data_IF_942534857726
#
_entry.id   IF_942534857726
#
_cell.length_a   1.000
_cell.length_b   1.000
_cell.length_c   1.000
_cell.angle_alpha   90.00
_cell.angle_beta   90.00
_cell.angle_gamma   90.00
#
_symmetry.space_group_name_H-M   'P 1'
#
loop_
_entity.id
_entity.type
_entity.pdbx_description
1 polymer ?
#
# COMPACT_ATOMS: atom_id res chain seq x y z
N UNK A 1 27.23 86.91 -39.63
CA UNK A 1 27.17 86.80 -38.15
C UNK A 1 25.78 85.88 -38.43
N UNK A 2 25.48 84.61 -38.52
CA UNK A 2 24.47 83.62 -38.22
C UNK A 2 24.25 82.32 -37.27
N UNK A 3 23.52 82.74 -35.90
CA UNK A 3 23.67 81.56 -34.71
C UNK A 3 22.93 80.20 -34.66
N UNK A 4 23.25 79.14 -34.26
CA UNK A 4 23.29 77.92 -33.59
C UNK A 4 21.60 77.47 -33.81
N UNK A 5 21.47 76.12 -33.91
CA UNK A 5 20.59 75.47 -33.54
C UNK A 5 21.13 73.97 -33.45
N UNK A 6 21.33 73.53 -32.24
CA UNK A 6 21.31 71.80 -31.84
C UNK A 6 20.41 71.34 -31.36
N UNK A 7 19.76 70.31 -31.72
CA UNK A 7 18.67 69.01 -31.53
C UNK A 7 18.87 68.60 -30.14
N UNK A 8 17.14 68.67 -30.12
CA UNK A 8 16.35 68.04 -29.20
C UNK A 8 17.06 66.86 -28.44
N UNK A 9 16.29 66.69 -27.33
CA UNK A 9 16.33 65.74 -26.24
C UNK A 9 15.46 65.09 -26.17
N UNK A 10 15.83 63.23 -26.08
CA UNK A 10 15.06 62.48 -26.33
C UNK A 10 14.76 62.06 -24.57
N UNK A 11 13.32 61.82 -24.24
CA UNK A 11 13.40 60.90 -23.26
C UNK A 11 12.95 59.40 -22.69
N UNK A 12 13.38 58.97 -21.52
CA UNK A 12 13.46 57.51 -21.69
C UNK A 12 12.30 57.16 -20.88
N UNK A 13 11.21 56.49 -21.23
CA UNK A 13 10.23 55.70 -20.35
C UNK A 13 10.52 54.43 -20.25
N UNK A 14 10.45 54.60 -18.32
CA UNK A 14 10.63 52.68 -18.04
C UNK A 14 9.80 52.07 -17.62
N UNK A 15 9.85 50.78 -18.51
CA UNK A 15 8.32 49.63 -18.47
C UNK A 15 8.85 48.65 -17.26
N UNK A 16 7.37 48.87 -16.27
CA UNK A 16 7.43 47.71 -15.37
C UNK A 16 6.79 46.55 -15.59
N UNK A 17 7.57 45.28 -15.36
CA UNK A 17 7.23 44.38 -16.32
C UNK A 17 6.58 43.29 -14.46
N UNK A 18 5.62 43.29 -15.18
CA UNK A 18 4.93 42.40 -13.91
C UNK A 18 5.28 40.58 -14.51
N UNK A 19 5.87 40.19 -13.37
CA UNK A 19 6.40 38.16 -13.38
C UNK A 19 5.45 37.96 -12.84
N UNK A 20 4.72 37.45 -13.18
CA UNK A 20 3.15 35.95 -12.83
C UNK A 20 4.23 34.87 -12.83
N UNK A 21 4.30 34.85 -11.71
CA UNK A 21 5.09 33.44 -11.05
C UNK A 21 4.07 32.68 -10.88
N UNK A 22 3.44 31.64 -12.10
CA UNK A 22 3.00 30.50 -12.05
C UNK A 22 3.69 29.67 -11.38
N UNK A 23 3.02 29.47 -9.87
CA UNK A 23 3.20 28.31 -9.20
C UNK A 23 2.43 27.09 -9.98
N UNK A 24 3.66 26.20 -10.25
CA UNK A 24 3.21 24.65 -10.64
C UNK A 24 2.92 24.17 -9.40
N UNK A 25 1.63 24.08 -9.40
CA UNK A 25 0.44 23.28 -8.47
C UNK A 25 0.95 21.68 -8.40
N UNK A 26 2.15 21.33 -7.70
CA UNK A 26 2.52 19.82 -7.77
C UNK A 26 0.93 19.18 -7.51
N UNK A 27 0.02 18.47 -8.41
CA UNK A 27 -0.74 17.83 -8.09
C UNK A 27 -0.06 16.61 -7.14
N UNK A 28 -0.65 16.08 -5.82
CA UNK A 28 -0.11 15.21 -5.48
C UNK A 28 0.12 14.16 -6.10
N UNK A 29 0.77 12.40 -5.88
CA UNK A 29 0.50 11.73 -6.62
C UNK A 29 -0.57 10.92 -6.88
N UNK A 30 -0.36 10.18 -8.37
CA UNK A 30 -1.33 9.31 -8.72
C UNK A 30 -1.34 8.15 -7.41
N UNK A 31 -2.38 7.70 -6.79
CA UNK A 31 -1.99 6.21 -6.30
C UNK A 31 -1.59 5.09 -6.64
N UNK A 32 -0.32 4.72 -6.35
CA UNK A 32 0.76 4.28 -6.87
C UNK A 32 -0.09 2.63 -6.71
N UNK A 33 -0.96 2.35 -6.96
CA UNK A 33 -1.54 1.08 -6.92
C UNK A 33 -2.59 0.82 -7.81
N UNK A 34 -2.02 -0.08 -9.10
CA UNK A 34 -2.47 -0.47 -10.10
C UNK A 34 -3.48 -1.39 -10.18
N UNK A 35 -4.74 -1.42 -10.59
CA UNK A 35 -5.46 -3.10 -10.58
C UNK A 35 -5.33 -4.20 -11.71
N UNK A 36 -4.13 -3.77 -11.74
CA UNK A 36 -3.44 -4.52 -13.08
C UNK A 36 -2.69 -6.44 -12.37
N UNK A 37 -2.14 -7.62 -12.75
CA UNK A 37 -1.66 -8.52 -12.78
C UNK A 37 0.04 -7.52 -12.38
N UNK A 38 0.69 -8.20 -11.25
CA UNK A 38 1.88 -7.51 -11.00
C UNK A 38 2.62 -8.91 -10.61
N UNK A 39 3.74 -8.61 -11.02
CA UNK A 39 4.93 -9.38 -10.68
C UNK A 39 6.45 -7.77 -10.12
N UNK A 40 6.85 -8.24 -8.42
CA UNK A 40 7.30 -7.13 -8.35
C UNK A 40 8.57 -7.72 -7.92
N UNK A 41 9.42 -6.84 -9.05
CA UNK A 41 10.59 -7.04 -9.45
C UNK A 41 11.74 -6.56 -8.68
N UNK A 42 11.10 -5.62 -7.51
CA UNK A 42 12.18 -5.36 -6.46
C UNK A 42 10.85 -4.96 -4.76
N UNK A 43 11.63 -5.34 -3.77
CA UNK A 43 10.93 -5.07 -2.84
C UNK A 43 10.32 -3.22 -2.56
N UNK A 44 9.18 -3.16 -2.53
CA UNK A 44 8.61 -2.20 -2.86
C UNK A 44 6.54 -1.31 -1.71
N UNK A 45 7.26 -0.73 -1.60
CA UNK A 45 6.09 0.32 -0.82
C UNK A 45 5.24 0.79 -1.27
N UNK A 46 3.87 0.33 -1.44
CA UNK A 46 2.89 1.19 -2.36
C UNK A 46 1.82 1.90 -1.58
N UNK A 47 1.82 3.16 -1.48
CA UNK A 47 0.96 3.77 -0.92
C UNK A 47 -0.06 4.36 -1.73
N UNK A 48 -1.48 3.48 -1.38
CA UNK A 48 -2.62 3.23 -2.49
C UNK A 48 -3.35 4.92 -2.40
N UNK A 49 -3.52 5.32 -0.90
CA UNK A 49 -4.35 6.10 -0.64
C UNK A 49 -3.96 6.62 0.93
N UNK A 50 -4.33 7.66 1.48
CA UNK A 50 -4.30 8.60 3.05
C UNK A 50 -4.74 7.47 3.85
N UNK A 51 -3.31 6.73 4.36
CA UNK A 51 -4.14 5.51 5.24
C UNK A 51 -3.70 4.15 4.90
N UNK A 52 -3.43 3.72 3.95
CA UNK A 52 -2.92 2.33 3.24
C UNK A 52 -1.91 2.42 2.52
N UNK A 53 -1.17 1.43 3.49
CA UNK A 53 0.52 1.19 3.01
C UNK A 53 0.73 -0.19 2.66
N UNK A 54 1.29 -0.72 1.50
CA UNK A 54 1.11 -2.08 1.02
C UNK A 54 2.63 -2.45 0.96
N UNK A 55 3.70 -2.79 1.74
CA UNK A 55 5.10 -3.74 1.59
C UNK A 55 4.84 -5.06 0.58
N UNK A 56 5.38 -5.25 -0.68
CA UNK A 56 5.34 -6.56 -0.77
C UNK A 56 7.10 -6.70 -1.35
N UNK A 57 7.35 -7.90 -0.78
CA UNK A 57 8.23 -8.86 -1.43
C UNK A 57 8.97 -8.95 -2.56
N UNK A 58 9.74 -8.82 -3.09
CA UNK A 58 10.65 -9.07 -4.16
C UNK A 58 10.10 -10.30 -4.72
N UNK A 59 9.84 -10.76 -5.73
CA UNK A 59 9.24 -11.70 -6.72
C UNK A 59 7.73 -12.15 -6.37
N UNK A 60 6.50 -11.14 -5.18
CA UNK A 60 5.76 -11.05 -4.87
C UNK A 60 4.78 -11.33 -6.68
N UNK A 61 3.98 -12.20 -6.86
CA UNK A 61 2.65 -12.52 -7.59
C UNK A 61 1.15 -11.76 -6.95
N UNK A 62 0.98 -10.80 -7.59
CA UNK A 62 0.05 -10.04 -7.11
C UNK A 62 -1.06 -8.84 -7.74
N UNK A 63 -2.37 -8.83 -7.36
CA UNK A 63 -3.19 -7.53 -7.68
C UNK A 63 -3.79 -7.08 -6.80
N UNK A 64 -4.25 -5.58 -6.98
CA UNK A 64 -4.65 -4.58 -5.90
C UNK A 64 -6.10 -4.67 -7.04
N UNK A 65 -6.91 -4.91 -6.10
CA UNK A 65 -8.93 -4.72 -5.94
C UNK A 65 -9.57 -4.24 -5.67
N UNK A 66 -10.34 -3.41 -6.24
CA UNK A 66 -11.25 -2.35 -5.75
C UNK A 66 -12.75 -3.40 -6.01
N UNK A 67 -13.03 -4.20 -5.07
CA UNK A 67 -14.20 -4.93 -5.13
C UNK A 67 -15.63 -4.24 -5.04
N UNK A 68 -15.70 -3.00 -4.74
CA UNK A 68 -17.24 -2.51 -4.14
C UNK A 68 -17.22 -1.50 -5.12
N UNK A 69 -16.08 -1.30 -6.42
CA UNK A 69 -16.09 0.27 -7.31
C UNK A 69 -16.05 1.54 -7.14
N UNK A 70 -15.90 1.42 -5.79
CA UNK A 70 -15.59 2.99 -4.97
C UNK A 70 -14.43 3.86 -5.98
N UNK A 71 -13.63 3.06 -5.99
CA UNK A 71 -11.98 3.80 -6.71
C UNK A 71 -11.35 3.97 -6.04
N UNK A 72 -11.20 3.29 -4.76
CA UNK A 72 -10.40 2.80 -3.38
C UNK A 72 -10.29 1.09 -3.84
N UNK A 73 -8.46 0.92 -3.13
CA UNK A 73 -8.60 -0.40 -3.15
C UNK A 73 -8.70 -0.93 -2.16
N UNK A 74 -9.43 -2.05 -2.10
CA UNK A 74 -10.28 -2.58 -0.73
C UNK A 74 -9.32 -4.12 -0.49
N UNK A 75 -9.10 -4.69 -1.70
CA UNK A 75 -8.49 -6.20 -1.24
C UNK A 75 -6.79 -6.36 -2.04
N UNK A 76 -5.59 -6.60 -1.42
CA UNK A 76 -4.85 -7.55 -2.58
C UNK A 76 -5.02 -8.74 -2.44
N UNK A 77 -4.86 -9.14 -4.02
CA UNK A 77 -5.20 -10.87 -3.96
C UNK A 77 -3.53 -11.14 -4.23
N UNK A 78 -2.99 -11.86 -3.58
CA UNK A 78 -1.62 -12.16 -3.47
C UNK A 78 -1.57 -13.67 -3.04
N UNK A 79 -0.83 -14.05 -4.39
CA UNK A 79 -0.47 -15.43 -5.14
C UNK A 79 0.61 -16.22 -4.79
N UNK A 80 1.86 -15.46 -4.05
CA UNK A 80 2.85 -15.67 -4.07
C UNK A 80 3.88 -14.48 -3.10
N UNK A 81 4.39 -15.32 -2.56
CA UNK A 81 5.60 -14.57 -1.49
C UNK A 81 4.62 -13.82 -0.18
N UNK A 82 5.66 -12.64 0.54
CA UNK A 82 4.39 -11.56 1.23
C UNK A 82 4.64 -10.76 0.81
N UNK A 83 3.76 -9.54 1.67
CA UNK A 83 2.92 -8.84 1.91
C UNK A 83 3.03 -8.37 3.60
N UNK A 84 3.04 -7.15 3.74
CA UNK A 84 3.38 -6.30 5.24
C UNK A 84 1.61 -5.06 4.69
N UNK A 85 0.83 -5.32 5.63
CA UNK A 85 -0.39 -4.15 5.12
C UNK A 85 -0.61 -3.33 6.12
N UNK A 86 -0.51 -2.54 6.13
CA UNK A 86 -0.77 -1.10 7.34
C UNK A 86 -2.36 -0.36 7.23
N UNK A 87 -2.97 -0.26 7.88
CA UNK A 87 -4.34 -0.06 7.37
C UNK A 87 -4.19 1.26 8.72
N UNK A 88 -4.68 2.60 8.48
CA UNK A 88 -5.27 3.27 9.65
C UNK A 88 -6.66 3.59 9.92
N UNK A 89 -7.50 3.05 10.66
CA UNK A 89 -8.42 2.86 10.96
C UNK A 89 -9.08 4.11 10.90
N UNK A 90 -8.79 5.73 11.05
CA UNK A 90 -8.74 6.75 10.77
C UNK A 90 -9.16 7.52 9.83
N UNK A 91 -8.66 6.85 8.98
CA UNK A 91 -8.59 7.48 7.44
C UNK A 91 -9.04 6.35 6.49
N UNK A 92 -9.02 5.34 6.65
CA UNK A 92 -9.92 4.40 5.79
C UNK A 92 -11.15 3.51 6.53
N UNK A 93 -12.62 4.17 5.91
CA UNK A 93 -13.78 3.98 6.53
C UNK A 93 -14.13 2.19 6.61
N UNK A 94 -13.71 1.62 5.50
CA UNK A 94 -14.26 0.71 4.95
C UNK A 94 -12.90 -0.67 5.30
N UNK A 95 -13.26 -2.12 5.08
CA UNK A 95 -12.57 -3.01 5.70
C UNK A 95 -11.02 -3.58 4.50
N UNK A 96 -10.48 -4.29 4.85
CA UNK A 96 -9.01 -4.35 3.69
C UNK A 96 -8.88 -5.90 3.89
N UNK A 97 -9.17 -6.58 2.81
CA UNK A 97 -8.99 -7.87 3.03
C UNK A 97 -7.57 -8.34 2.25
N UNK A 98 -6.79 -9.42 2.10
CA UNK A 98 -5.96 -10.41 1.25
C UNK A 98 -6.37 -11.22 1.06
N UNK A 99 -6.34 -11.63 -0.32
CA UNK A 99 -7.13 -12.91 -0.71
C UNK A 99 -5.53 -14.09 -1.39
N UNK A 100 -6.00 -14.87 -1.07
CA UNK A 100 -4.83 -15.85 -1.26
C UNK A 100 -5.76 -17.44 -2.02
N UNK A 101 -4.63 -18.52 -2.34
CA UNK A 101 -5.07 -19.50 -2.66
C UNK A 101 -5.93 -20.46 -1.74
N UNK A 102 -5.54 -19.84 -0.08
CA UNK A 102 -5.39 -20.72 1.14
C UNK A 102 -6.62 -20.09 1.91
N UNK A 103 -6.66 -18.75 1.76
CA UNK A 103 -6.79 -17.93 2.90
C UNK A 103 -7.73 -16.56 2.65
N UNK A 104 -8.98 -16.41 3.15
CA UNK A 104 -8.69 -14.79 3.16
C UNK A 104 -8.85 -13.89 4.44
N UNK A 105 -7.78 -12.91 4.55
CA UNK A 105 -7.52 -12.35 5.56
C UNK A 105 -8.21 -11.00 5.95
N UNK A 106 -9.16 -10.56 6.56
CA UNK A 106 -10.22 -9.50 6.92
C UNK A 106 -9.82 -8.43 7.70
N UNK A 107 -9.67 -7.08 7.52
CA UNK A 107 -9.44 -6.52 9.05
C UNK A 107 -9.90 -5.01 8.98
N UNK A 108 -10.02 -4.15 10.18
CA UNK A 108 -10.14 -2.60 10.35
C UNK A 108 -8.88 -2.18 11.03
N UNK A 109 -8.14 -1.35 9.93
CA UNK A 109 -7.35 -0.73 10.87
C UNK A 109 -6.38 -1.52 11.54
N UNK A 110 -5.54 -2.19 10.87
CA UNK A 110 -4.49 -3.18 11.46
C UNK A 110 -3.13 -3.01 10.62
N UNK A 111 -2.33 -3.75 11.52
CA UNK A 111 -0.59 -4.08 10.82
C UNK A 111 -0.21 -5.41 10.74
N UNK A 112 -0.50 -6.16 10.04
CA UNK A 112 -0.32 -7.75 9.87
C UNK A 112 0.61 -7.90 8.25
N UNK A 113 1.09 -9.51 7.96
CA UNK A 113 1.53 -9.75 7.14
C UNK A 113 1.07 -11.27 6.64
N UNK A 114 1.23 -10.91 5.41
CA UNK A 114 0.92 -12.50 4.85
C UNK A 114 1.92 -13.13 3.90
N UNK A 115 2.18 -14.06 4.27
CA UNK A 115 3.08 -15.09 3.29
C UNK A 115 2.28 -15.98 2.79
N UNK A 116 2.73 -16.30 1.38
CA UNK A 116 1.78 -17.59 0.42
C UNK A 116 3.12 -17.82 -0.18
N UNK A 117 3.07 -19.80 0.46
CA UNK A 117 3.92 -20.33 0.11
C UNK A 117 2.51 -21.48 -1.05
N UNK A 118 3.55 -22.23 -1.70
CA UNK A 118 2.62 -23.32 -2.44
C UNK A 118 1.83 -24.37 -1.44
N UNK A 119 2.02 -24.23 -0.85
CA UNK A 119 1.28 -25.29 -0.22
C UNK A 119 0.23 -24.43 1.20
N UNK A 120 0.29 -23.66 1.81
CA UNK A 120 -0.09 -22.67 2.77
C UNK A 120 -0.09 -21.52 2.62
N UNK A 121 -0.79 -21.01 3.50
CA UNK A 121 -0.91 -18.88 3.47
C UNK A 121 -0.87 -18.89 5.46
N UNK A 122 0.37 -17.91 5.54
CA UNK A 122 0.72 -17.77 6.81
C UNK A 122 -0.04 -16.32 7.16
N UNK A 123 -0.16 -15.78 8.14
CA UNK A 123 -0.96 -14.59 8.71
C UNK A 123 -0.09 -14.50 10.12
N UNK A 124 0.48 -13.37 10.32
CA UNK A 124 0.95 -12.95 11.36
C UNK A 124 -0.24 -11.54 11.71
N UNK A 125 -0.20 -11.27 13.02
CA UNK A 125 -0.73 -10.13 13.21
C UNK A 125 0.37 -9.12 14.14
N UNK A 126 0.66 -7.42 13.69
CA UNK A 126 1.68 -7.36 14.72
C UNK A 126 0.52 -6.00 15.58
N UNK A 127 -0.23 -5.63 14.81
CA UNK A 127 -1.08 -4.46 15.40
C UNK A 127 -2.49 -4.89 15.31
N UNK A 128 -3.74 -4.70 16.32
CA UNK A 128 -4.80 -5.07 16.01
C UNK A 128 -5.50 -6.41 16.31
N UNK A 129 -6.49 -6.59 15.55
CA UNK A 129 -7.02 -7.92 15.05
C UNK A 129 -7.74 -7.94 13.46
N UNK A 130 -7.06 -9.59 13.29
CA UNK A 130 -7.57 -10.09 11.74
C UNK A 130 -8.22 -10.96 11.79
N UNK A 131 -8.93 -11.01 11.31
CA UNK A 131 -10.07 -12.21 10.83
C UNK A 131 -9.57 -12.93 9.85
N UNK A 132 -9.18 -14.63 9.73
CA UNK A 132 -9.00 -15.44 8.93
C UNK A 132 -9.67 -16.99 8.73
N UNK A 133 -10.36 -16.77 7.64
CA UNK A 133 -11.08 -17.20 7.18
C UNK A 133 -10.58 -18.82 6.15
N UNK A 134 -10.58 -20.25 6.28
CA UNK A 134 -10.02 -21.01 5.55
C UNK A 134 -10.58 -20.96 4.29
N UNK A 135 -10.17 -20.97 2.99
CA UNK A 135 -11.57 -21.00 1.62
C UNK A 135 -11.75 -22.50 1.30
N UNK A 136 -10.88 -23.64 1.58
CA UNK A 136 -11.43 -24.71 1.50
C UNK A 136 -12.78 -25.09 2.37
N UNK A 137 -13.05 -24.87 3.46
CA UNK A 137 -14.17 -25.73 4.58
C UNK A 137 -14.81 -24.03 4.97
N UNK A 138 -14.34 -22.59 5.31
CA UNK A 138 -14.98 -21.22 5.24
C UNK A 138 -14.58 -21.30 7.06
N UNK A 139 -14.27 -22.33 7.54
CA UNK A 139 -13.43 -21.98 8.85
C UNK A 139 -13.00 -21.05 9.32
N UNK A 140 -13.07 -20.03 10.25
CA UNK A 140 -12.76 -18.59 10.70
C UNK A 140 -11.72 -19.07 12.39
N UNK A 141 -10.73 -18.12 12.36
CA UNK A 141 -10.22 -17.61 13.52
C UNK A 141 -10.39 -16.04 13.50
N UNK A 142 -10.19 -15.73 14.34
CA UNK A 142 -9.32 -14.43 15.21
C UNK A 142 -8.23 -14.07 15.61
N UNK A 143 -7.25 -13.72 15.07
CA UNK A 143 -5.69 -13.28 15.41
C UNK A 143 -5.77 -11.79 16.07
N UNK A 144 -5.21 -11.60 17.06
CA UNK A 144 -4.52 -10.85 17.81
C UNK A 144 -2.61 -10.76 17.98
N UNK A 145 -2.94 -9.41 18.65
CA UNK A 145 -1.13 -9.29 18.15
C UNK A 145 -0.23 -10.21 18.49
N UNK A 146 1.10 -10.61 17.83
CA UNK A 146 1.89 -11.92 18.10
C UNK A 146 1.18 -12.71 17.64
N UNK A 147 0.73 -12.92 17.61
CA UNK A 147 -0.47 -14.12 16.83
C UNK A 147 -0.27 -14.78 15.38
N UNK A 148 -0.55 -15.95 14.98
CA UNK A 148 -0.41 -15.78 13.51
C UNK A 148 -0.72 -17.31 13.37
N UNK A 149 -1.39 -17.73 12.07
CA UNK A 149 -1.88 -19.18 12.04
C UNK A 149 -1.53 -19.93 10.52
N UNK A 150 -1.25 -20.86 10.27
CA UNK A 150 -1.06 -21.64 8.97
C UNK A 150 -2.04 -21.91 8.41
N UNK A 151 -2.35 -21.69 6.81
CA UNK A 151 -4.09 -21.74 6.36
C UNK A 151 -3.48 -22.93 5.27
N UNK A 152 -3.54 -23.97 5.06
CA UNK A 152 -3.45 -25.19 4.67
C UNK A 152 -4.86 -24.98 3.69
N UNK A 153 -4.63 -26.76 2.44
CA UNK A 153 -5.65 -26.75 2.44
C UNK A 153 -6.32 -28.15 3.17
N UNK A 154 -6.37 -28.72 3.65
CA UNK A 154 -6.66 -29.66 4.32
C UNK A 154 -7.53 -29.45 5.42
N UNK A 155 -8.49 -30.06 5.67
CA UNK A 155 -9.57 -30.10 6.34
C UNK A 155 -9.61 -29.94 7.91
N UNK A 156 -8.53 -30.17 8.53
CA UNK A 156 -7.62 -29.84 9.82
C UNK A 156 -8.24 -28.42 10.23
N UNK A 157 -8.58 -28.23 11.87
CA UNK A 157 -8.91 -27.40 12.16
C UNK A 157 -7.91 -26.26 12.04
N UNK A 158 -8.53 -25.02 12.21
CA UNK A 158 -7.10 -23.53 12.29
C UNK A 158 -6.87 -23.67 13.12
N UNK A 159 -5.11 -23.29 13.62
CA UNK A 159 -4.44 -23.70 14.75
C UNK A 159 -4.04 -22.04 15.51
N UNK A 160 -4.21 -21.21 15.78
CA UNK A 160 -3.73 -19.87 16.22
C UNK A 160 -2.92 -20.32 17.40
N UNK A 161 -1.63 -19.36 16.97
CA UNK A 161 -0.24 -20.04 17.70
C UNK A 161 0.07 -18.51 18.27
N UNK A 162 1.11 -18.26 19.18
CA UNK A 162 1.57 -17.27 19.22
C UNK A 162 2.90 -17.46 18.49
N UNK A 163 3.33 -16.52 17.66
CA UNK A 163 4.90 -16.63 16.88
C UNK A 163 6.22 -16.36 17.86
N UNK A 164 7.12 -17.32 17.48
CA UNK A 164 8.61 -16.79 18.32
C UNK A 164 8.59 -15.52 17.49
N UNK A 165 9.68 -14.94 18.16
CA UNK A 165 10.30 -13.64 17.47
C UNK A 165 11.48 -13.88 16.41
N UNK A 166 12.13 -14.98 16.30
CA UNK A 166 13.24 -16.05 15.18
C UNK A 166 11.96 -15.83 14.24
N UNK A 167 10.68 -16.03 13.74
CA UNK A 167 10.23 -16.32 12.52
C UNK A 167 9.54 -15.33 12.51
N UNK A 168 8.94 -14.07 13.39
CA UNK A 168 8.76 -13.00 13.14
C UNK A 168 9.70 -12.54 12.27
N UNK A 169 10.93 -12.05 12.57
CA UNK A 169 12.16 -11.17 12.30
C UNK A 169 12.42 -11.78 10.60
N UNK A 170 12.49 -13.00 10.59
CA UNK A 170 12.59 -13.69 9.63
C UNK A 170 11.57 -13.04 8.37
N UNK A 171 10.59 -13.20 8.58
CA UNK A 171 9.27 -12.90 7.74
C UNK A 171 9.55 -11.03 7.34
N UNK A 172 9.88 -10.52 8.63
CA UNK A 172 10.14 -9.05 8.65
C UNK A 172 11.51 -8.64 7.51
N UNK A 173 12.55 -9.19 7.82
CA UNK A 173 13.48 -8.54 7.24
C UNK A 173 13.35 -9.04 5.46
N UNK A 174 12.59 -10.01 5.07
CA UNK A 174 12.07 -10.00 3.65
C UNK A 174 10.72 -8.92 2.67
N UNK A 175 10.48 -8.33 4.29
CA UNK A 175 10.10 -7.07 4.02
C UNK A 175 10.40 -6.02 3.82
N UNK A 176 11.89 -6.07 4.46
CA UNK A 176 12.58 -5.12 4.53
C UNK A 176 12.37 -4.45 6.11
N UNK A 177 11.84 -4.53 7.21
CA UNK A 177 11.33 -3.93 8.08
C UNK A 177 12.33 -4.66 9.39
#
# INVERSE_FOLDING_TARGET
MIHASNIRNLALLIGALCIISAGTASSQPVANCPLRPAVSAERQTLNCEAGLSITVERGAHYRLADRNRDGQVDALVLDSKAALIDVDAGRIQGGFEVVTPQAIAAVRGTRWAVDVKRANTSVLVLRGRVAVNKVSTGQGVTLGRGQGVDVDRSRSPLRVTQWGQPRINALMARLGQ
#
